data_IF_045876118244
#
_entry.id   IF_045876118244
#
_cell.length_a   1.000
_cell.length_b   1.000
_cell.length_c   1.000
_cell.angle_alpha   90.00
_cell.angle_beta   90.00
_cell.angle_gamma   90.00
#
_symmetry.space_group_name_H-M   'P 1'
#
loop_
_entity.id
_entity.type
_entity.pdbx_description
1 polymer ?
#
# COMPACT_ATOMS: atom_id res chain seq x y z
N UNK A 1 -0.39 -12.93 -2.39
CA UNK A 1 -1.30 -12.97 -1.22
C UNK A 1 -0.89 -11.41 -0.74
N UNK A 2 -1.86 -10.73 0.26
CA UNK A 2 -2.05 -9.60 1.00
C UNK A 2 -1.43 -10.09 2.62
N UNK A 3 -0.68 -9.48 3.20
CA UNK A 3 -0.58 -9.68 4.79
C UNK A 3 -1.05 -8.72 5.28
N UNK A 4 -1.75 -8.23 6.24
CA UNK A 4 -2.29 -7.33 6.81
C UNK A 4 -1.21 -7.45 8.86
N UNK A 5 -0.89 -6.15 8.99
CA UNK A 5 -0.30 -6.12 10.72
C UNK A 5 -0.44 -5.08 11.01
N UNK A 6 -1.71 -5.29 11.93
CA UNK A 6 -2.00 -3.82 12.94
C UNK A 6 -0.63 -3.14 13.84
N UNK A 7 -0.57 -2.30 13.61
CA UNK A 7 0.32 -1.38 14.64
C UNK A 7 -0.06 -0.86 15.83
N UNK A 8 -1.59 -0.09 15.58
CA UNK A 8 -2.23 0.00 16.60
C UNK A 8 -3.76 0.20 16.41
N UNK A 9 -5.02 -0.07 16.92
CA UNK A 9 -6.14 -0.19 17.07
C UNK A 9 -7.02 0.79 17.98
N UNK A 10 -6.39 1.37 18.55
CA UNK A 10 -7.53 2.39 19.28
C UNK A 10 -7.76 3.64 18.63
N UNK A 11 -8.88 4.16 19.33
CA UNK A 11 -9.13 5.28 18.78
C UNK A 11 -9.27 6.41 19.63
N UNK A 12 -9.17 7.36 18.58
CA UNK A 12 -8.78 9.46 19.57
C UNK A 12 -7.86 9.25 20.44
N UNK A 13 -7.91 8.09 21.59
CA UNK A 13 -6.66 7.88 22.68
C UNK A 13 -6.19 7.06 22.64
N UNK A 14 -4.72 6.59 23.23
CA UNK A 14 -3.84 5.16 22.91
C UNK A 14 -4.59 4.60 24.29
N UNK A 15 -4.02 3.86 24.82
CA UNK A 15 -3.98 2.74 25.75
C UNK A 15 -3.15 2.00 26.33
N UNK A 16 -3.13 1.14 27.55
CA UNK A 16 -1.62 0.73 28.02
C UNK A 16 -1.61 -0.75 27.00
N UNK A 17 -2.93 -0.89 26.36
CA UNK A 17 -2.82 -2.31 25.50
C UNK A 17 -3.21 -1.91 23.67
N UNK A 18 -3.17 -0.69 23.42
CA UNK A 18 -2.82 -0.25 22.25
C UNK A 18 -2.55 0.73 22.08
N UNK A 19 -2.13 1.47 20.72
CA UNK A 19 -1.50 2.19 20.30
C UNK A 19 -2.45 2.90 19.37
N UNK A 20 -2.33 4.23 18.50
CA UNK A 20 -3.54 4.99 17.91
C UNK A 20 -3.30 4.12 16.28
N UNK A 21 -4.34 4.42 15.37
CA UNK A 21 -4.37 3.81 14.50
C UNK A 21 -3.30 3.81 13.65
N UNK A 22 -2.73 2.38 13.16
CA UNK A 22 -1.85 2.46 12.54
C UNK A 22 -1.86 0.83 11.74
N UNK A 23 -1.78 0.96 10.45
CA UNK A 23 -1.94 -0.72 10.01
C UNK A 23 -0.76 -0.97 8.68
N UNK A 24 -0.05 -2.10 8.66
CA UNK A 24 0.77 -2.16 7.33
C UNK A 24 0.05 -3.29 6.59
N UNK A 25 -0.09 -2.85 5.29
CA UNK A 25 -0.40 -3.78 4.26
C UNK A 25 0.72 -4.07 3.41
N UNK A 26 1.17 -5.02 3.43
CA UNK A 26 2.57 -5.88 2.51
C UNK A 26 1.49 -6.82 1.28
N UNK A 27 2.34 -6.38 0.02
CA UNK A 27 2.68 -7.48 -1.14
C UNK A 27 3.41 -7.50 -1.37
N UNK A 28 4.00 -8.57 -1.82
CA UNK A 28 5.80 -8.81 -1.93
C UNK A 28 6.47 -8.38 -1.72
N UNK A 29 6.92 -6.83 -2.36
CA UNK A 29 8.02 -5.52 -1.81
C UNK A 29 7.19 -4.63 -1.37
N UNK A 30 6.29 -4.28 -1.91
CA UNK A 30 5.09 -3.37 -1.75
C UNK A 30 5.47 -3.24 0.11
N UNK A 31 4.82 -1.90 0.13
CA UNK A 31 5.11 -2.09 1.97
C UNK A 31 3.74 -0.68 2.03
N UNK A 32 2.12 -0.59 2.63
CA UNK A 32 1.73 0.28 2.61
C UNK A 32 1.15 0.71 4.17
N UNK A 33 2.03 2.18 4.89
CA UNK A 33 1.49 2.27 6.19
C UNK A 33 0.08 2.69 6.06
N UNK A 34 -1.27 2.18 6.51
CA UNK A 34 -2.55 2.96 6.76
C UNK A 34 -2.44 3.55 7.58
N UNK A 35 -2.43 5.08 7.62
CA UNK A 35 -2.72 5.74 8.59
C UNK A 35 -1.26 6.11 9.80
N UNK A 36 -0.69 6.95 10.26
CA UNK A 36 0.29 6.84 11.27
C UNK A 36 -0.32 7.80 12.21
N UNK A 37 -0.80 7.27 13.41
CA UNK A 37 -1.29 8.15 14.57
C UNK A 37 -0.02 8.22 15.84
N UNK A 38 0.18 8.72 16.65
CA UNK A 38 1.15 8.81 17.76
C UNK A 38 2.01 7.02 18.26
N UNK A 39 3.13 7.31 18.33
CA UNK A 39 4.08 6.06 18.45
C UNK A 39 4.06 4.87 17.51
N UNK A 40 3.40 4.95 16.56
CA UNK A 40 3.73 4.42 15.43
C UNK A 40 5.38 3.92 15.28
N UNK A 41 5.84 4.77 14.78
CA UNK A 41 7.61 4.46 14.60
C UNK A 41 8.00 3.41 15.59
N UNK A 42 7.43 3.18 17.30
CA UNK A 42 7.98 2.14 18.33
C UNK A 42 7.67 0.98 18.06
N UNK A 43 5.83 0.73 17.48
CA UNK A 43 5.37 -0.13 17.34
C UNK A 43 5.43 -0.92 15.58
N UNK A 44 5.91 -0.14 14.80
CA UNK A 44 7.51 -0.48 13.69
C UNK A 44 7.98 -1.17 14.34
N UNK A 45 9.11 -0.88 15.00
CA UNK A 45 10.33 -1.58 15.62
C UNK A 45 10.27 -2.38 16.34
N UNK A 46 8.78 -2.56 17.13
CA UNK A 46 8.57 -3.92 18.01
C UNK A 46 8.12 -5.02 17.06
N UNK A 47 6.94 -4.80 16.05
CA UNK A 47 6.95 -6.23 15.17
C UNK A 47 7.97 -6.65 14.72
N UNK A 48 9.08 -5.81 14.49
CA UNK A 48 9.96 -6.49 13.50
C UNK A 48 10.50 -6.25 12.19
N UNK A 49 9.38 -5.14 11.61
CA UNK A 49 9.34 -4.72 10.55
C UNK A 49 10.20 -3.80 9.92
N UNK A 50 10.67 -2.96 10.53
CA UNK A 50 11.79 -1.72 10.80
C UNK A 50 11.12 -0.95 10.02
N UNK A 51 11.80 0.31 9.32
CA UNK A 51 11.48 1.26 8.26
C UNK A 51 12.23 1.01 6.94
N UNK A 52 12.30 0.15 6.41
CA UNK A 52 12.87 -0.75 4.92
C UNK A 52 12.01 -0.53 3.98
N UNK A 53 11.95 0.08 3.01
CA UNK A 53 11.28 -0.02 2.34
C UNK A 53 9.69 0.74 2.63
N UNK A 54 9.83 1.53 4.15
CA UNK A 54 8.31 2.41 3.92
C UNK A 54 8.41 3.40 2.90
N UNK A 55 7.97 3.60 2.00
CA UNK A 55 8.02 4.46 1.38
C UNK A 55 6.41 5.34 0.64
N UNK A 56 5.41 4.52 1.25
CA UNK A 56 4.19 4.90 1.13
C UNK A 56 3.31 5.01 2.34
N UNK A 57 2.76 6.09 2.70
CA UNK A 57 1.77 5.76 3.57
C UNK A 57 0.38 6.52 3.27
N UNK A 58 -1.09 6.15 3.42
CA UNK A 58 -1.72 6.21 3.11
C UNK A 58 -3.00 6.83 4.06
N UNK A 59 -3.24 8.12 4.44
CA UNK A 59 -4.27 8.69 4.68
C UNK A 59 -5.83 8.63 4.91
N UNK A 60 -6.32 7.77 5.72
CA UNK A 60 -7.69 7.52 5.48
C UNK A 60 -8.69 9.14 5.91
N UNK A 61 -7.96 10.29 6.83
CA UNK A 61 -8.14 11.42 7.01
C UNK A 61 -7.33 12.04 7.80
N UNK A 62 -7.99 13.65 8.11
CA UNK A 62 -6.49 14.23 9.44
C UNK A 62 -7.29 14.58 10.13
N UNK A 63 -7.66 13.84 11.22
CA UNK A 63 -7.65 13.36 12.27
C UNK A 63 -6.68 13.42 13.20
N UNK A 64 -6.25 13.92 14.49
CA UNK A 64 -4.38 14.12 14.52
C UNK A 64 -4.30 12.52 15.20
N UNK A 65 -5.19 11.57 15.79
CA UNK A 65 -5.17 10.66 16.22
C UNK A 65 -4.53 9.43 15.27
N UNK A 66 -4.44 9.69 13.81
CA UNK A 66 -4.04 9.39 12.48
C UNK A 66 -3.23 9.89 11.71
N UNK A 67 -2.41 10.99 12.16
CA UNK A 67 -1.68 11.60 11.34
C UNK A 67 -0.66 12.01 12.55
N UNK A 68 -0.12 12.14 13.71
CA UNK A 68 0.87 13.08 14.57
C UNK A 68 1.76 11.94 14.47
N UNK A 69 1.86 10.86 14.30
CA UNK A 69 3.15 9.53 14.51
C UNK A 69 4.29 10.11 12.98
N UNK A 70 3.77 11.23 12.17
CA UNK A 70 4.53 11.19 11.11
C UNK A 70 5.42 12.39 10.78
N UNK A 71 5.38 13.30 12.15
CA UNK A 71 6.17 14.26 12.69
C UNK A 71 7.42 13.61 12.99
N UNK A 72 7.14 12.38 14.46
CA UNK A 72 8.39 11.38 14.91
C UNK A 72 9.15 10.52 13.72
N UNK A 73 8.49 9.91 12.49
CA UNK A 73 8.32 9.28 11.52
C UNK A 73 9.41 10.03 10.73
N UNK A 74 9.26 11.28 10.38
CA UNK A 74 10.10 11.99 9.19
C UNK A 74 11.22 12.53 9.89
N UNK A 75 11.45 12.88 11.05
CA UNK A 75 12.51 13.19 11.98
C UNK A 75 12.86 12.03 11.78
N UNK A 76 13.05 10.91 12.16
CA UNK A 76 13.88 9.67 12.37
C UNK A 76 14.58 9.32 11.17
N UNK A 77 13.77 9.29 9.86
CA UNK A 77 14.17 8.95 8.29
C UNK A 77 15.06 10.37 8.24
N UNK A 78 14.84 11.33 8.30
CA UNK A 78 16.04 12.44 7.86
C UNK A 78 17.14 12.76 8.63
N UNK A 79 17.15 11.62 9.69
CA UNK A 79 18.76 11.15 10.43
C UNK A 79 19.40 9.90 10.05
N UNK A 80 18.59 8.92 9.76
CA UNK A 80 18.84 7.73 10.08
C UNK A 80 19.42 7.78 7.79
N UNK A 81 18.94 8.07 6.71
CA UNK A 81 19.05 7.79 5.27
C UNK A 81 18.55 6.60 5.19
N UNK A 82 17.91 6.40 6.08
CA UNK A 82 16.49 4.90 5.79
C UNK A 82 16.36 4.69 4.74
N UNK A 83 15.90 6.03 3.91
CA UNK A 83 14.66 6.03 3.08
C UNK A 83 15.19 7.78 2.25
N UNK A 84 15.29 7.35 0.70
CA UNK A 84 15.76 8.15 -0.01
C UNK A 84 13.89 9.18 -0.39
N UNK A 85 12.58 8.50 -0.62
CA UNK A 85 11.72 9.37 -0.65
C UNK A 85 10.63 8.48 0.31
N UNK A 86 9.17 9.65 0.30
CA UNK A 86 7.96 9.45 1.24
C UNK A 86 7.25 10.04 0.99
N UNK A 87 6.10 9.15 0.02
CA UNK A 87 5.12 9.92 -0.56
C UNK A 87 3.63 9.25 0.70
N UNK A 88 3.07 10.54 0.81
CA UNK A 88 2.14 10.86 1.72
C UNK A 88 0.82 11.09 1.12
N UNK A 89 0.29 10.20 0.85
CA UNK A 89 -1.64 10.39 0.41
C UNK A 89 -2.08 10.69 1.26
N UNK A 90 -3.55 11.70 1.19
CA UNK A 90 -4.69 11.67 1.63
C UNK A 90 -5.22 13.12 1.01
N UNK A 91 -6.44 13.45 1.79
CA UNK A 91 -7.13 14.46 1.28
C UNK A 91 -6.48 15.91 1.81
N UNK A 92 -7.55 16.29 1.02
CA UNK A 92 -6.43 17.85 1.04
C UNK A 92 -6.27 18.52 2.36
N UNK A 93 -7.37 18.09 3.63
CA UNK A 93 -7.53 18.32 5.25
C UNK A 93 -6.36 17.71 5.56
N UNK A 94 -6.23 16.55 5.26
CA UNK A 94 -4.97 15.44 6.16
C UNK A 94 -3.82 16.08 5.90
N UNK A 95 -3.36 16.53 4.38
CA UNK A 95 -2.37 16.98 4.17
C UNK A 95 -1.78 18.18 4.31
N UNK A 96 -2.68 18.93 4.47
CA UNK A 96 -2.44 20.50 4.96
C UNK A 96 -2.24 20.20 6.35
N UNK A 97 -2.64 19.50 7.08
CA UNK A 97 -2.63 19.48 8.69
C UNK A 97 -0.84 18.56 8.56
N UNK A 98 -0.65 17.70 7.97
CA UNK A 98 0.73 17.37 8.23
C UNK A 98 1.77 18.15 7.56
N UNK A 99 1.84 18.62 6.66
CA UNK A 99 2.41 19.79 6.25
C UNK A 99 2.97 20.81 7.18
N UNK A 100 1.91 20.98 7.91
CA UNK A 100 2.08 22.03 9.04
C UNK A 100 3.16 21.11 10.07
N UNK A 101 2.73 20.23 10.72
CA UNK A 101 3.33 19.45 11.52
C UNK A 101 4.59 19.55 10.90
N UNK A 102 5.03 18.81 10.01
CA UNK A 102 6.13 18.58 9.56
C UNK A 102 6.77 19.85 8.90
N UNK A 103 6.53 20.92 7.93
CA UNK A 103 7.59 22.20 8.22
C UNK A 103 7.37 23.30 8.93
N UNK A 104 5.91 23.22 9.91
CA UNK A 104 6.02 24.54 11.02
C UNK A 104 6.49 23.73 12.19
N UNK A 105 6.39 22.55 12.73
CA UNK A 105 6.96 22.32 13.85
C UNK A 105 8.55 20.85 13.84
N UNK A 106 8.41 20.12 12.92
CA UNK A 106 9.32 19.39 13.04
C UNK A 106 10.52 20.35 12.67
N UNK A 107 10.30 20.38 11.08
CA UNK A 107 11.97 20.91 10.52
C UNK A 107 11.58 22.55 10.61
N UNK A 108 10.98 23.29 10.88
CA UNK A 108 10.57 24.71 11.19
C UNK A 108 10.91 25.39 9.67
N UNK A 109 10.37 24.97 8.53
CA UNK A 109 11.11 24.99 6.97
C UNK A 109 11.99 24.95 6.65
N UNK A 110 13.41 24.19 7.12
CA UNK A 110 14.45 23.69 6.71
C UNK A 110 13.92 22.31 5.75
N UNK A 111 14.83 22.34 4.47
CA UNK A 111 14.65 21.30 3.61
C UNK A 111 14.79 19.91 4.32
N UNK A 112 14.30 19.08 4.41
CA UNK A 112 14.54 17.43 4.77
C UNK A 112 15.64 17.00 3.76
N UNK A 113 16.57 16.52 4.02
CA UNK A 113 17.12 15.43 3.26
C UNK A 113 16.50 13.97 2.63
N UNK A 114 15.32 14.00 3.10
CA UNK A 114 14.48 12.83 2.65
C UNK A 114 13.54 13.95 1.16
N UNK A 115 13.23 12.89 0.27
CA UNK A 115 12.11 13.59 -0.88
C UNK A 115 11.05 13.47 -0.23
N UNK A 116 10.03 14.19 -0.29
CA UNK A 116 8.83 14.29 1.10
C UNK A 116 7.66 14.74 -0.62
N UNK A 117 6.86 13.58 -0.68
CA UNK A 117 5.85 13.94 -2.20
C UNK A 117 4.21 13.58 -1.17
N UNK A 118 3.25 14.84 -1.20
CA UNK A 118 1.96 15.32 -0.84
C UNK A 118 1.25 14.71 -2.20
N UNK A 119 0.38 13.68 -2.20
CA UNK A 119 -0.38 13.42 -3.03
C UNK A 119 -1.67 13.93 -2.84
N UNK A 120 -2.31 14.79 -3.20
CA UNK A 120 -4.19 14.67 -3.14
C UNK A 120 -4.64 13.93 -3.85
N UNK A 121 -5.37 13.02 -2.60
CA UNK A 121 -6.54 11.93 -3.38
C UNK A 121 -7.69 11.90 -3.97
N UNK A 122 -7.85 11.13 -5.08
CA UNK A 122 -9.07 11.87 -5.66
C UNK A 122 -9.41 10.42 -5.91
N UNK A 123 -10.51 10.21 -5.86
CA UNK A 123 -11.28 8.80 -5.88
C UNK A 123 -11.30 8.32 -7.37
N UNK A 124 -10.80 6.72 -6.92
CA UNK A 124 -10.17 5.97 -8.17
C UNK A 124 -8.47 5.23 -7.92
N UNK A 125 -8.40 4.73 -8.76
CA UNK A 125 -6.96 4.22 -8.95
C UNK A 125 -6.00 5.06 -8.86
N UNK A 126 -5.16 4.69 -7.60
CA UNK A 126 -3.94 4.83 -6.72
C UNK A 126 -2.81 4.52 -7.43
N UNK A 127 -2.37 3.14 -7.63
CA UNK A 127 -1.52 2.65 -8.45
C UNK A 127 -2.03 1.48 -8.96
N UNK A 128 -1.11 0.97 -10.13
CA UNK A 128 -1.99 -0.14 -11.27
C UNK A 128 -0.11 -0.83 -10.96
N UNK A 129 -0.52 -1.97 -10.90
CA UNK A 129 0.90 -3.21 -10.59
C UNK A 129 0.42 -4.21 -11.59
N UNK A 130 1.45 -4.38 -11.93
CA UNK A 130 0.70 -6.35 -12.53
C UNK A 130 -0.15 -7.49 -12.23
N UNK A 131 -0.02 -7.25 -11.12
CA UNK A 131 -0.21 -8.04 -9.92
C UNK A 131 -1.53 -7.82 -9.21
N UNK A 132 -1.60 -6.32 -8.97
CA UNK A 132 -2.67 -5.61 -8.18
C UNK A 132 -3.22 -4.44 -8.31
N UNK A 133 -3.84 -3.78 -7.69
CA UNK A 133 -4.73 -2.33 -8.52
C UNK A 133 -4.88 -1.83 -6.67
N UNK A 134 -4.44 -0.76 -6.21
CA UNK A 134 -4.77 -0.14 -5.26
C UNK A 134 -5.61 1.04 -5.45
N UNK A 135 -6.66 1.48 -5.20
CA UNK A 135 -8.01 2.40 -5.28
C UNK A 135 -8.13 3.13 -4.13
N UNK A 136 -8.79 4.35 -4.12
CA UNK A 136 -9.62 4.52 -3.07
C UNK A 136 -10.51 5.76 -3.29
N UNK A 137 -11.66 5.12 -2.44
CA UNK A 137 -13.53 5.57 -2.47
C UNK A 137 -13.29 6.69 -1.24
N UNK A 138 -14.88 7.44 -1.42
CA UNK A 138 -14.71 8.29 -0.48
C UNK A 138 -15.55 7.50 0.55
N UNK A 139 -15.65 7.99 2.32
CA UNK A 139 -16.49 7.57 3.47
C UNK A 139 -16.49 8.88 4.08
N UNK A 140 -18.37 8.22 4.25
CA UNK A 140 -18.73 9.51 5.60
C UNK A 140 -18.13 9.46 7.13
N UNK A 141 -17.63 10.67 7.18
CA UNK A 141 -16.90 10.60 8.53
C UNK A 141 -16.73 12.36 8.67
N UNK A 142 -16.47 12.65 10.23
CA UNK A 142 -16.73 13.95 10.59
C UNK A 142 -15.11 14.60 10.07
N UNK A 143 -15.25 15.24 9.34
CA UNK A 143 -14.35 16.27 8.52
C UNK A 143 -14.10 15.98 6.82
N UNK A 144 -13.87 17.05 6.10
CA UNK A 144 -13.65 16.77 4.26
C UNK A 144 -12.59 15.81 4.38
N UNK A 145 -12.78 15.37 3.19
CA UNK A 145 -11.58 14.36 2.55
C UNK A 145 -11.14 13.21 3.22
N UNK A 146 -12.15 12.37 3.41
CA UNK A 146 -11.87 10.88 4.46
C UNK A 146 -12.24 9.99 2.86
N UNK A 147 -11.55 8.80 3.35
CA UNK A 147 -11.19 8.05 1.75
C UNK A 147 -11.06 6.35 2.40
N UNK A 148 -11.56 5.55 1.84
CA UNK A 148 -11.30 3.79 2.35
C UNK A 148 -10.33 3.51 1.12
N UNK A 149 -9.74 2.78 1.39
CA UNK A 149 -8.29 1.92 0.26
C UNK A 149 -8.98 0.79 -0.23
N UNK A 150 -8.67 0.71 -1.19
CA UNK A 150 -9.04 -0.86 -1.75
C UNK A 150 -7.72 -1.46 -2.70
N UNK A 151 -7.45 -2.77 -1.68
CA UNK A 151 -6.35 -3.32 -2.24
C UNK A 151 -7.30 -4.79 -2.77
N UNK A 152 -6.91 -4.60 -4.50
CA UNK A 152 -7.61 -5.97 -5.33
C UNK A 152 -5.96 -6.83 -6.46
N UNK A 153 -5.78 -7.94 -5.21
CA UNK A 153 -4.95 -8.52 -6.27
C UNK A 153 -5.85 -8.75 -7.77
N UNK A 154 -4.79 -8.97 -8.61
CA UNK A 154 -5.93 -9.60 -10.12
C UNK A 154 -6.00 -10.76 -10.09
N UNK A 155 -6.91 -11.27 -10.79
CA UNK A 155 -7.79 -12.68 -10.75
C UNK A 155 -5.91 -13.53 -11.54
N UNK A 156 -5.50 -14.26 -11.81
CA UNK A 156 -5.15 -15.15 -11.91
C UNK A 156 -5.78 -16.56 -12.64
N UNK A 157 -5.90 -17.26 -13.72
CA UNK A 157 -6.18 -17.85 -14.47
C UNK A 157 -5.65 -19.07 -14.02
N UNK A 158 -5.60 -20.16 -13.13
CA UNK A 158 -4.60 -21.17 -12.92
C UNK A 158 -4.58 -21.86 -14.14
N UNK A 159 -3.55 -22.31 -14.74
CA UNK A 159 -3.30 -23.23 -15.89
C UNK A 159 -3.62 -24.72 -15.27
N UNK A 160 -4.75 -25.28 -16.09
CA UNK A 160 -4.93 -26.29 -15.60
C UNK A 160 -4.50 -27.42 -16.30
N UNK A 161 -3.41 -28.00 -15.18
CA UNK A 161 -2.16 -28.87 -16.20
C UNK A 161 -3.21 -30.42 -16.08
N UNK A 162 -4.29 -30.94 -15.77
CA UNK A 162 -4.76 -32.15 -16.26
C UNK A 162 -5.53 -31.58 -17.07
N UNK A 163 -6.18 -30.78 -17.56
CA UNK A 163 -6.95 -30.33 -18.75
C UNK A 163 -6.07 -30.54 -20.05
N UNK A 164 -5.20 -29.74 -19.58
CA UNK A 164 -3.94 -29.25 -21.00
C UNK A 164 -3.32 -31.19 -21.44
N UNK A 165 -3.55 -31.77 -20.24
CA UNK A 165 -3.44 -33.07 -20.31
C UNK A 165 -4.29 -33.43 -21.35
N UNK A 166 -5.77 -33.84 -20.62
CA UNK A 166 -6.79 -34.42 -21.49
C UNK A 166 -6.89 -33.88 -22.82
N UNK A 167 -6.90 -32.32 -23.27
CA UNK A 167 -6.76 -32.14 -23.95
C UNK A 167 -5.74 -32.77 -25.43
N UNK A 168 -4.42 -33.23 -24.73
CA UNK A 168 -3.61 -33.92 -25.34
C UNK A 168 -2.73 -32.50 -26.05
N UNK A 169 -2.25 -31.47 -25.37
CA UNK A 169 -1.24 -29.88 -25.16
C UNK A 169 0.30 -30.67 -24.88
N UNK A 170 0.72 -30.58 -25.35
CA UNK A 170 2.04 -31.14 -24.64
C UNK A 170 3.13 -30.24 -23.62
N UNK A 171 3.49 -30.98 -23.26
CA UNK A 171 4.47 -29.81 -21.69
C UNK A 171 5.73 -29.44 -22.79
N UNK A 172 5.43 -27.84 -22.42
CA UNK A 172 6.63 -27.00 -23.89
C UNK A 172 5.76 -25.66 -23.91
N UNK A 173 6.03 -25.42 -25.23
CA UNK A 173 6.00 -24.17 -25.97
C UNK A 173 4.65 -24.08 -25.64
N UNK A 174 3.59 -24.61 -26.20
CA UNK A 174 2.33 -24.87 -26.28
C UNK A 174 1.56 -24.46 -25.28
N UNK A 175 2.13 -24.30 -24.06
CA UNK A 175 0.98 -24.78 -22.43
C UNK A 175 1.62 -23.24 -22.45
N UNK A 176 2.82 -22.59 -22.47
CA UNK A 176 3.35 -21.30 -22.42
C UNK A 176 2.54 -20.51 -22.96
N UNK A 177 2.10 -20.53 -24.48
CA UNK A 177 1.43 -19.89 -25.11
C UNK A 177 0.00 -19.49 -24.58
N UNK A 178 -0.51 -20.67 -24.19
CA UNK A 178 -1.77 -20.38 -23.38
C UNK A 178 -1.67 -20.08 -22.63
N UNK A 179 -0.89 -20.12 -21.42
CA UNK A 179 -0.71 -18.65 -20.60
C UNK A 179 -0.77 -17.89 -20.20
N UNK A 180 0.02 -17.43 -21.63
CA UNK A 180 -0.10 -15.76 -22.23
C UNK A 180 -1.71 -15.82 -22.77
N UNK A 181 -2.51 -16.41 -22.55
CA UNK A 181 -3.62 -16.16 -23.00
C UNK A 181 -3.96 -15.79 -24.53
N UNK A 182 -2.88 -16.86 -25.35
CA UNK A 182 -2.72 -17.01 -26.55
C UNK A 182 -3.39 -18.40 -27.46
N UNK A 183 -4.42 -18.40 -28.06
CA UNK A 183 -4.56 -19.88 -28.99
C UNK A 183 -3.72 -20.69 -29.25
N UNK A 184 -3.39 -21.84 -29.36
CA UNK A 184 -2.25 -23.00 -29.98
C UNK A 184 -3.29 -23.81 -30.76
N UNK A 185 -2.17 -24.35 -31.87
CA UNK A 185 -2.54 -25.41 -32.86
C UNK A 185 -1.85 -26.49 -32.62
N UNK A 186 -2.50 -27.57 -31.92
CA UNK A 186 -1.98 -28.92 -31.89
C UNK A 186 -1.45 -29.77 -33.37
N UNK A 187 -0.63 -30.48 -33.63
CA UNK A 187 -0.43 -31.27 -34.43
C UNK A 187 -1.15 -32.12 -35.00
N UNK A 188 -2.42 -32.34 -34.62
CA UNK A 188 -3.17 -33.43 -35.01
C UNK A 188 -4.68 -32.53 -35.74
N UNK A 189 -4.17 -30.57 -35.90
CA UNK A 189 -4.87 -29.65 -36.40
C UNK A 189 -5.98 -28.93 -35.43
N UNK A 190 -6.13 -29.83 -34.24
CA UNK A 190 -7.40 -29.05 -33.22
C UNK A 190 -6.69 -28.04 -32.50
N UNK A 191 -7.29 -26.80 -32.73
CA UNK A 191 -7.42 -25.50 -32.17
C UNK A 191 -7.76 -25.68 -30.85
N UNK A 192 -7.24 -25.17 -29.70
CA UNK A 192 -7.04 -25.05 -28.32
C UNK A 192 -6.80 -23.54 -27.88
N UNK A 193 -8.20 -22.97 -27.35
CA UNK A 193 -8.10 -21.63 -26.64
C UNK A 193 -7.72 -21.42 -25.32
N UNK A 194 -7.42 -20.65 -24.63
CA UNK A 194 -6.94 -20.47 -23.42
C UNK A 194 -8.17 -19.96 -22.03
N UNK A 195 -9.05 -20.36 -22.46
CA UNK A 195 -10.37 -20.22 -21.85
C UNK A 195 -10.84 -21.30 -20.62
#
# INVERSE_FOLDING_TARGET
>A
MFEIIFLGTSASAPSVSRNLSASMVLYKHYRFLIDCGEGTQRQLLKSGLGFKRLQRILLTHGHLDHVLGLGGLVSTFSRWEAVESLEIYGGRWALERVEDLIFGVVLRGATPPIQLEFVELSPGVILEDADFVLSCFPVTHRGPGCFGFLFQERSRRPFLVEEAERLGVPAGKERRVLVEEQPVTLADGRRILPD
#
